data_IF_128305257989
#
_entry.id   IF_128305257989
#
_cell.length_a   1.000
_cell.length_b   1.000
_cell.length_c   1.000
_cell.angle_alpha   90.00
_cell.angle_beta   90.00
_cell.angle_gamma   90.00
#
_symmetry.space_group_name_H-M   'P 1'
#
loop_
_entity.id
_entity.type
_entity.pdbx_description
1 polymer ?
#
# COMPACT_ATOMS: atom_id res chain seq x y z
N UNK A 1 -10.31 14.41 4.72
CA UNK A 1 -10.15 13.70 3.52
C UNK A 1 -8.94 14.62 2.60
N UNK A 2 -7.99 13.96 2.57
CA UNK A 2 -6.65 14.66 1.44
C UNK A 2 -6.65 14.45 0.43
N UNK A 3 -7.00 14.97 -0.92
CA UNK A 3 -6.90 14.77 -2.24
C UNK A 3 -5.61 14.97 -2.75
N UNK A 4 -4.95 14.86 -4.22
CA UNK A 4 -3.83 14.85 -4.86
C UNK A 4 -3.88 16.50 -4.95
N UNK A 5 -4.69 17.12 -4.84
CA UNK A 5 -4.71 18.59 -4.76
C UNK A 5 -4.44 19.28 -3.47
N UNK A 6 -3.74 18.63 -2.92
CA UNK A 6 -4.05 19.05 -0.95
C UNK A 6 -5.01 19.54 -0.72
N UNK A 7 -6.32 19.45 -0.60
CA UNK A 7 -7.56 19.48 -0.33
C UNK A 7 -8.03 19.21 0.82
N UNK A 8 -8.28 19.50 2.07
CA UNK A 8 -8.60 18.58 3.30
C UNK A 8 -9.91 19.37 4.11
N UNK A 9 -10.82 18.25 4.13
CA UNK A 9 -12.02 18.23 4.88
C UNK A 9 -11.79 19.21 6.35
N UNK A 10 -10.42 18.73 7.02
CA UNK A 10 -10.36 19.62 8.43
C UNK A 10 -9.95 21.28 7.95
N UNK A 11 -10.76 22.06 8.39
CA UNK A 11 -10.69 23.16 9.15
C UNK A 11 -9.12 23.76 9.74
N UNK A 12 -9.04 22.60 11.06
CA UNK A 12 -8.22 23.16 11.52
C UNK A 12 -6.92 21.88 11.33
N UNK A 13 -5.67 22.13 11.26
CA UNK A 13 -4.28 21.42 11.00
C UNK A 13 -3.21 21.95 12.06
N UNK A 14 -3.58 22.88 13.10
CA UNK A 14 -2.96 22.93 13.70
C UNK A 14 -2.90 21.93 15.41
N UNK A 15 -2.88 20.65 15.10
CA UNK A 15 -2.54 19.86 16.34
C UNK A 15 -1.22 19.83 16.69
N UNK A 16 -0.86 19.99 17.94
CA UNK A 16 0.76 19.94 18.45
C UNK A 16 0.06 18.58 19.05
N UNK A 17 1.42 17.85 19.34
CA UNK A 17 1.32 16.61 20.23
C UNK A 17 2.23 17.86 21.68
N UNK A 18 1.83 17.09 22.78
CA UNK A 18 2.44 17.37 24.00
C UNK A 18 3.72 16.59 23.84
N UNK A 19 4.73 17.86 24.35
CA UNK A 19 6.04 17.68 24.06
C UNK A 19 7.01 16.41 24.76
N UNK A 20 6.18 15.71 25.38
CA UNK A 20 6.23 14.08 25.79
C UNK A 20 6.59 13.44 24.48
N UNK A 21 7.63 12.93 25.11
CA UNK A 21 8.46 11.82 24.16
C UNK A 21 7.27 10.91 24.04
N UNK A 22 7.68 10.28 22.11
CA UNK A 22 6.86 9.23 21.78
C UNK A 22 6.92 7.84 22.21
N UNK A 23 6.02 7.25 22.55
CA UNK A 23 6.46 5.63 22.94
C UNK A 23 5.70 5.21 21.82
N UNK A 24 6.02 4.16 21.35
CA UNK A 24 5.53 3.27 20.47
C UNK A 24 6.09 1.54 20.61
N UNK A 25 5.62 1.02 20.83
CA UNK A 25 5.56 -0.45 21.53
C UNK A 25 5.11 -1.31 20.90
N UNK A 26 5.36 -1.71 19.42
CA UNK A 26 4.82 -3.17 18.62
C UNK A 26 5.03 -4.42 19.59
N UNK A 27 3.98 -5.08 19.62
CA UNK A 27 4.01 -6.94 19.93
C UNK A 27 3.74 -7.58 18.92
N UNK A 28 5.14 -7.77 17.68
CA UNK A 28 4.76 -8.70 16.69
C UNK A 28 4.20 -10.20 17.07
N UNK A 29 3.48 -10.72 16.28
CA UNK A 29 2.88 -11.95 16.29
C UNK A 29 4.87 -13.17 16.19
N UNK A 30 4.54 -14.39 17.42
CA UNK A 30 5.93 -15.29 16.94
C UNK A 30 5.67 -15.65 15.54
N UNK A 31 7.23 -16.31 15.19
CA UNK A 31 7.44 -17.19 14.12
C UNK A 31 6.53 -18.60 14.24
N UNK A 32 6.55 -18.67 15.57
CA UNK A 32 5.55 -20.48 15.40
C UNK A 32 4.15 -20.55 15.20
N UNK A 33 3.70 -19.10 15.87
CA UNK A 33 1.88 -18.78 15.37
C UNK A 33 1.86 -18.12 14.06
N UNK A 34 2.68 -17.49 13.26
CA UNK A 34 2.72 -17.18 12.28
C UNK A 34 3.03 -18.52 11.13
N UNK A 35 4.07 -19.18 11.38
CA UNK A 35 4.30 -20.29 10.86
C UNK A 35 2.94 -21.47 10.62
N UNK A 36 2.83 -21.28 11.77
CA UNK A 36 1.18 -22.10 11.90
C UNK A 36 0.03 -21.80 11.18
N UNK A 37 0.00 -20.49 11.17
CA UNK A 37 -0.98 -19.87 10.31
C UNK A 37 -0.51 -19.98 8.77
N UNK A 38 0.82 -19.94 8.26
CA UNK A 38 0.70 -20.54 6.87
C UNK A 38 0.62 -21.67 6.45
N UNK A 39 1.07 -22.65 7.50
CA UNK A 39 0.80 -23.87 7.08
C UNK A 39 -0.69 -24.11 6.83
N UNK A 40 -1.62 -24.09 7.39
CA UNK A 40 -2.82 -24.08 7.84
C UNK A 40 -3.34 -23.23 6.19
N UNK A 41 -3.35 -22.38 5.68
CA UNK A 41 -3.43 -21.59 4.51
C UNK A 41 -2.71 -22.42 3.41
N UNK A 42 -1.94 -22.85 3.21
CA UNK A 42 -0.91 -23.44 2.12
C UNK A 42 -1.66 -24.66 2.23
N UNK A 43 -2.25 -25.47 3.43
CA UNK A 43 -2.67 -26.88 2.89
C UNK A 43 -4.16 -26.35 2.17
N UNK A 44 -4.61 -25.69 3.08
CA UNK A 44 -6.07 -25.49 2.32
C UNK A 44 -6.06 -25.07 0.64
N UNK A 45 -5.28 -24.01 0.33
CA UNK A 45 -4.80 -23.91 -0.86
C UNK A 45 -4.37 -25.32 -2.33
N UNK A 46 -3.86 -26.06 -1.22
CA UNK A 46 -3.05 -27.38 -1.96
C UNK A 46 -4.26 -28.18 -2.16
N UNK A 47 -5.73 -28.14 -1.16
CA UNK A 47 -6.44 -28.98 -1.34
C UNK A 47 -7.47 -28.46 -2.17
N UNK A 48 -6.93 -27.48 -3.22
CA UNK A 48 -8.19 -27.17 -4.21
C UNK A 48 -9.20 -25.81 -3.20
N UNK A 49 -9.05 -25.70 -1.75
CA UNK A 49 -10.09 -24.67 -1.09
C UNK A 49 -9.90 -23.54 -1.81
N UNK A 50 -9.01 -22.10 -1.86
CA UNK A 50 -8.67 -21.57 -2.87
C UNK A 50 -7.48 -21.50 -3.63
N UNK A 51 -7.39 -20.41 -4.37
CA UNK A 51 -5.87 -20.28 -5.08
C UNK A 51 -5.51 -19.02 -4.47
N UNK A 52 -5.67 -18.48 -4.39
CA UNK A 52 -5.02 -16.59 -3.40
C UNK A 52 -5.89 -17.03 -2.09
N UNK A 53 -5.05 -16.29 -1.26
CA UNK A 53 -5.10 -15.60 0.37
C UNK A 53 -4.02 -14.99 0.94
N UNK A 54 -4.79 -13.29 0.66
CA UNK A 54 -4.03 -12.63 1.83
C UNK A 54 -3.90 -12.79 3.40
N UNK A 55 -2.58 -14.07 3.59
CA UNK A 55 -2.55 -14.00 5.29
C UNK A 55 -1.97 -12.59 6.03
N UNK A 56 -2.96 -12.41 6.67
CA UNK A 56 -2.51 -11.06 7.31
C UNK A 56 -2.53 -11.47 8.94
N UNK A 57 -1.61 -10.80 10.04
CA UNK A 57 -1.79 -10.97 11.04
C UNK A 57 -1.61 -8.99 11.80
N UNK A 58 -2.36 -9.49 13.16
CA UNK A 58 -2.20 -8.02 13.75
C UNK A 58 -1.19 -7.83 14.60
N UNK A 59 -1.05 -6.68 14.40
CA UNK A 59 0.19 -6.21 15.53
C UNK A 59 -0.32 -5.36 16.62
N UNK A 60 -0.51 -5.88 17.94
CA UNK A 60 -0.65 -4.64 19.01
C UNK A 60 0.43 -3.49 19.33
N UNK A 61 -0.42 -2.26 19.34
CA UNK A 61 0.45 -1.74 19.49
C UNK A 61 0.29 -0.66 20.80
N UNK A 62 1.22 -0.22 21.89
CA UNK A 62 1.16 0.25 23.09
C UNK A 62 1.73 1.63 23.01
N UNK A 63 0.88 2.81 22.67
CA UNK A 63 1.62 4.29 22.52
C UNK A 63 0.40 5.33 23.38
N UNK A 64 1.55 6.64 23.62
CA UNK A 64 0.83 7.10 24.60
C UNK A 64 -0.03 8.15 23.31
N UNK A 65 0.13 8.15 22.04
CA UNK A 65 -0.72 8.68 20.97
C UNK A 65 -2.12 8.51 21.11
N UNK A 66 -3.29 9.11 21.03
CA UNK A 66 -4.40 8.90 20.08
C UNK A 66 -4.49 8.88 18.55
N UNK A 67 -5.45 8.10 18.07
CA UNK A 67 -5.63 7.88 16.77
C UNK A 67 -5.65 9.22 16.16
N UNK A 68 -5.69 10.37 16.27
CA UNK A 68 -5.75 12.20 16.29
C UNK A 68 -4.39 12.14 15.99
N UNK A 69 -3.67 12.25 16.66
CA UNK A 69 -1.74 12.58 16.33
C UNK A 69 -1.35 11.68 15.73
N UNK A 70 -1.45 10.48 15.70
CA UNK A 70 -1.22 9.67 14.69
C UNK A 70 -1.76 9.93 13.37
N UNK A 71 -2.75 10.90 13.13
CA UNK A 71 -3.13 10.81 11.85
C UNK A 71 -2.76 12.57 11.88
N UNK A 72 -2.69 13.35 12.54
CA UNK A 72 -1.94 14.87 12.05
C UNK A 72 -0.33 14.43 11.88
N UNK A 73 0.24 14.00 12.51
CA UNK A 73 1.81 13.65 12.79
C UNK A 73 2.34 12.70 11.59
N UNK A 74 1.69 11.73 11.00
CA UNK A 74 1.48 11.11 9.80
C UNK A 74 1.73 11.63 8.29
N UNK A 75 2.57 11.50 7.82
CA UNK A 75 3.09 11.68 6.48
C UNK A 75 2.58 10.98 5.64
N UNK A 76 1.46 10.92 4.20
CA UNK A 76 1.08 9.80 3.49
C UNK A 76 0.49 10.54 2.91
N UNK A 77 0.26 10.30 1.26
CA UNK A 77 -0.51 10.35 0.32
C UNK A 77 -1.76 10.94 0.35
N UNK A 78 -2.40 9.94 0.99
CA UNK A 78 -3.89 9.44 1.10
C UNK A 78 -3.83 9.29 2.90
N UNK A 79 -4.44 10.23 3.63
CA UNK A 79 -4.77 9.50 4.96
C UNK A 79 -6.68 9.60 4.97
N UNK A 80 -6.73 8.74 6.20
CA UNK A 80 -8.61 8.62 6.30
C UNK A 80 -8.32 8.15 7.90
N UNK A 81 -8.62 9.56 9.09
CA UNK A 81 -9.52 9.09 9.80
C UNK A 81 -10.72 9.30 10.26
N UNK A 82 -11.22 7.95 10.40
CA UNK A 82 -12.48 7.54 11.35
C UNK A 82 -12.54 8.01 12.35
N UNK A 83 -13.20 8.89 13.24
CA UNK A 83 -13.59 9.47 14.71
C UNK A 83 -13.27 8.19 15.83
N UNK A 84 -12.25 7.76 16.43
CA UNK A 84 -12.72 6.70 17.43
C UNK A 84 -12.75 5.64 16.99
N UNK A 85 -12.72 4.92 15.62
CA UNK A 85 -12.40 4.04 15.07
C UNK A 85 -11.12 3.50 14.64
N UNK A 86 -10.49 4.20 13.49
CA UNK A 86 -8.92 3.71 12.90
C UNK A 86 -8.62 4.87 12.01
N UNK A 87 -7.22 4.92 11.59
CA UNK A 87 -6.60 5.62 10.98
C UNK A 87 -6.10 4.69 9.63
N UNK A 88 -6.25 5.45 8.61
CA UNK A 88 -5.33 4.45 7.86
C UNK A 88 -4.82 5.54 6.64
N UNK A 89 -3.40 4.99 6.39
CA UNK A 89 -2.89 5.75 5.44
C UNK A 89 -2.24 4.71 4.05
N UNK A 90 -2.15 5.17 2.92
CA UNK A 90 -2.26 4.56 1.98
C UNK A 90 -1.15 5.26 0.81
N UNK A 91 -0.26 4.98 0.23
CA UNK A 91 0.96 5.32 -0.61
C UNK A 91 -0.20 5.02 -1.87
N UNK A 92 -0.74 4.37 -2.37
CA UNK A 92 -1.29 3.57 -3.81
C UNK A 92 -2.84 4.22 -3.79
N UNK A 93 -2.71 4.41 -5.09
CA UNK A 93 -3.79 5.32 -5.45
C UNK A 93 -5.02 4.37 -6.23
N UNK A 94 -6.10 4.00 -5.73
CA UNK A 94 -7.41 3.69 -6.02
C UNK A 94 -7.54 4.25 -7.43
N UNK A 95 -8.22 5.17 -7.73
CA UNK A 95 -8.35 5.64 -9.00
C UNK A 95 -8.65 7.29 -9.25
N UNK A 96 -7.99 7.80 -10.12
CA UNK A 96 -7.94 8.94 -10.46
C UNK A 96 -8.93 9.89 -11.38
N UNK A 97 -9.72 10.43 -10.94
CA UNK A 97 -10.00 10.77 -12.26
C UNK A 97 -9.43 12.69 -13.22
N UNK A 98 -9.53 12.58 -14.01
CA UNK A 98 -8.76 14.02 -14.77
C UNK A 98 -8.89 14.64 -16.21
N UNK A 99 -9.78 14.99 -16.80
CA UNK A 99 -9.83 15.46 -17.73
C UNK A 99 -11.05 14.70 -18.99
N UNK A 100 -12.08 14.10 -18.05
CA UNK A 100 -12.96 12.86 -18.68
C UNK A 100 -11.86 11.61 -18.18
N UNK A 101 -11.02 11.62 -18.29
CA UNK A 101 -10.10 10.44 -17.90
C UNK A 101 -10.20 10.00 -16.53
N UNK A 102 -10.05 7.97 -16.40
CA UNK A 102 -9.77 7.60 -15.87
C UNK A 102 -8.78 7.01 -15.64
N UNK A 103 -8.19 6.92 -14.33
CA UNK A 103 -6.48 6.13 -14.25
C UNK A 103 -6.70 5.70 -12.96
N UNK A 104 -5.72 4.42 -13.25
CA UNK A 104 -5.51 3.52 -12.19
C UNK A 104 -3.44 3.68 -11.87
N UNK A 105 -2.95 3.12 -10.77
CA UNK A 105 -1.59 2.80 -10.83
C UNK A 105 -1.16 1.98 -9.84
N UNK A 106 -1.42 0.63 -10.37
CA UNK A 106 -0.95 -0.83 -9.49
C UNK A 106 0.29 -0.95 -9.37
N UNK A 107 0.24 -1.06 -8.09
CA UNK A 107 1.80 -1.33 -7.70
C UNK A 107 2.15 -2.71 -7.17
N UNK A 108 3.37 -3.61 -7.47
CA UNK A 108 3.56 -4.85 -7.12
C UNK A 108 5.17 -4.86 -7.08
N UNK A 109 5.73 -5.62 -6.38
CA UNK A 109 7.29 -5.76 -6.24
C UNK A 109 7.88 -4.55 -5.59
N UNK A 110 8.23 -4.71 -4.71
CA UNK A 110 9.42 -3.80 -3.20
C UNK A 110 10.69 -4.11 -3.46
N UNK A 111 11.75 -3.31 -3.46
CA UNK A 111 12.78 -3.74 -3.01
C UNK A 111 13.66 -2.57 -2.40
N UNK A 112 14.41 -2.98 -1.73
CA UNK A 112 15.57 -1.98 -1.25
C UNK A 112 16.31 -0.88 -2.27
N UNK A 113 16.13 -0.06 -2.11
CA UNK A 113 17.05 0.93 -3.24
C UNK A 113 18.55 0.99 -3.28
N UNK A 114 19.13 0.78 -1.51
CA UNK A 114 20.24 0.25 -1.51
C UNK A 114 21.09 -0.96 -1.97
N UNK A 115 20.48 -1.51 -2.06
CA UNK A 115 20.79 -3.25 -2.68
C UNK A 115 21.46 -2.76 -3.94
N UNK A 116 22.55 -3.73 -3.82
CA UNK A 116 23.66 -4.05 -5.64
C UNK A 116 22.35 -4.08 -6.53
N UNK A 117 22.03 -3.41 -7.74
CA UNK A 117 21.30 -4.07 -9.02
C UNK A 117 20.09 -3.75 -8.63
N UNK A 118 19.52 -3.49 -7.78
CA UNK A 118 18.30 -3.22 -6.77
C UNK A 118 16.89 -3.18 -8.18
N UNK A 119 17.20 -2.23 -8.81
CA UNK A 119 16.51 -1.68 -10.73
C UNK A 119 16.30 -3.30 -11.34
N UNK A 120 17.07 -3.62 -11.64
CA UNK A 120 17.44 -5.14 -12.30
C UNK A 120 17.14 -5.91 -11.85
N UNK A 121 17.06 -6.47 -10.07
CA UNK A 121 16.38 -7.41 -9.53
C UNK A 121 15.43 -7.53 -9.65
N UNK A 122 14.41 -6.26 -9.17
CA UNK A 122 13.34 -6.12 -9.04
C UNK A 122 12.17 -6.63 -10.87
N UNK A 123 12.54 -5.83 -11.84
CA UNK A 123 12.49 -6.36 -12.94
C UNK A 123 12.39 -7.26 -13.65
N UNK A 124 13.73 -8.07 -13.25
CA UNK A 124 14.20 -9.40 -13.54
C UNK A 124 13.34 -10.54 -13.04
N UNK A 125 13.20 -10.21 -11.84
CA UNK A 125 12.00 -11.33 -10.93
C UNK A 125 11.09 -11.97 -11.50
N UNK A 126 10.87 -13.15 -11.96
CA UNK A 126 9.72 -13.93 -12.82
C UNK A 126 8.76 -13.79 -11.79
N UNK A 127 8.25 -13.98 -10.93
CA UNK A 127 7.23 -13.82 -9.68
C UNK A 127 6.72 -12.79 -9.56
N UNK A 128 7.20 -11.68 -9.37
CA UNK A 128 7.14 -10.40 -9.32
C UNK A 128 6.32 -9.86 -10.81
N UNK A 129 6.94 -10.20 -11.62
CA UNK A 129 6.41 -10.04 -13.43
C UNK A 129 5.33 -10.40 -13.35
N UNK A 130 5.16 -11.72 -13.14
CA UNK A 130 3.91 -12.66 -13.05
C UNK A 130 2.56 -11.93 -12.07
N UNK A 131 3.02 -11.87 -11.28
CA UNK A 131 1.86 -11.13 -10.06
C UNK A 131 1.24 -9.50 -10.71
N UNK A 132 2.47 -8.54 -11.13
CA UNK A 132 2.27 -7.22 -11.50
C UNK A 132 1.33 -7.59 -12.95
N UNK A 133 1.76 -8.42 -13.97
CA UNK A 133 0.65 -8.89 -15.03
C UNK A 133 -0.45 -9.33 -14.35
N UNK A 134 -0.58 -10.22 -13.50
CA UNK A 134 -1.84 -10.35 -12.97
C UNK A 134 -3.38 -9.44 -12.62
N UNK A 135 -2.39 -8.12 -11.86
CA UNK A 135 -2.98 -7.29 -11.26
C UNK A 135 -3.39 -5.88 -12.43
N UNK A 136 -2.71 -5.99 -13.23
CA UNK A 136 -2.79 -4.98 -14.26
C UNK A 136 -3.80 -5.10 -15.44
N UNK A 137 -3.76 -6.51 -15.53
CA UNK A 137 -4.76 -7.01 -16.27
C UNK A 137 -6.47 -6.74 -15.65
N UNK A 138 -6.40 -7.18 -14.12
CA UNK A 138 -7.67 -7.38 -13.79
C UNK A 138 -7.93 -5.97 -13.14
N UNK A 139 -7.14 -4.99 -13.00
CA UNK A 139 -7.97 -3.76 -13.22
C UNK A 139 -8.05 -2.87 -14.56
N UNK A 140 -7.16 -3.60 -15.55
CA UNK A 140 -8.18 -3.36 -16.60
C UNK A 140 -9.40 -3.25 -17.33
N UNK A 141 -9.40 -4.47 -16.79
CA UNK A 141 -10.34 -5.34 -16.97
C UNK A 141 -11.79 -4.43 -15.87
N UNK A 142 -11.72 -3.98 -14.78
CA UNK A 142 -12.71 -3.72 -13.98
C UNK A 142 -12.53 -2.05 -14.59
N UNK A 143 -11.43 -1.61 -15.11
CA UNK A 143 -11.64 0.12 -15.20
C UNK A 143 -12.72 0.11 -17.21
N UNK A 144 -12.45 -1.29 -17.77
CA UNK A 144 -13.60 -1.08 -18.44
C UNK A 144 -15.26 -1.78 -18.39
N UNK A 145 -15.37 -1.64 -17.56
CA UNK A 145 -16.91 -1.90 -17.02
C UNK A 145 -17.35 -0.85 -16.60
N UNK A 146 -16.76 0.74 -16.38
CA UNK A 146 -17.03 2.30 -16.27
C UNK A 146 -16.39 3.19 -17.48
N UNK A 147 -15.68 2.92 -18.11
CA UNK A 147 -14.68 3.45 -19.34
C UNK A 147 -14.73 2.31 -20.37
N UNK A 148 -14.38 3.27 -21.52
CA UNK A 148 -14.38 3.35 -22.46
C UNK A 148 -12.64 3.34 -23.08
N UNK A 149 -11.89 2.52 -24.22
CA UNK A 149 -10.85 2.42 -24.76
C UNK A 149 -9.33 2.24 -23.58
N UNK A 150 -9.66 1.42 -22.54
CA UNK A 150 -8.70 1.20 -21.57
C UNK A 150 -7.66 0.85 -22.08
N UNK A 151 -6.60 1.23 -21.62
CA UNK A 151 -4.73 1.11 -22.29
C UNK A 151 -4.15 1.35 -21.08
N UNK A 152 -2.63 0.49 -21.38
CA UNK A 152 -1.58 0.40 -20.47
C UNK A 152 -0.35 1.32 -20.80
N UNK A 153 -0.85 2.77 -21.20
CA UNK A 153 0.55 4.02 -21.86
C UNK A 153 1.45 3.25 -20.96
N UNK A 154 1.64 3.24 -19.78
CA UNK A 154 3.19 2.86 -18.70
C UNK A 154 3.05 1.17 -18.37
N UNK A 155 4.08 0.60 -19.01
CA UNK A 155 4.36 -0.53 -17.94
C UNK A 155 5.29 -1.11 -17.19
N UNK A 156 5.42 -1.58 -15.84
CA UNK A 156 6.54 -2.05 -14.89
C UNK A 156 7.64 -0.81 -15.12
N UNK A 157 7.08 0.71 -14.79
CA UNK A 157 7.80 1.18 -14.28
C UNK A 157 8.37 1.33 -12.83
N UNK A 158 9.55 1.73 -12.95
CA UNK A 158 9.95 1.92 -11.33
C UNK A 158 9.36 3.51 -10.24
N UNK A 159 9.19 3.19 -9.65
CA UNK A 159 8.93 4.48 -8.50
C UNK A 159 9.61 4.53 -7.28
N UNK A 160 10.37 5.35 -7.15
CA UNK A 160 11.36 5.48 -5.72
C UNK A 160 10.55 6.11 -4.43
N UNK A 161 10.42 4.96 -3.90
CA UNK A 161 9.09 5.78 -2.26
C UNK A 161 10.45 6.21 -1.48
N UNK A 162 10.58 7.49 -0.58
CA UNK A 162 11.37 7.65 0.52
C UNK A 162 10.43 7.26 1.33
N UNK A 163 11.00 6.61 2.38
CA UNK A 163 10.96 6.44 3.90
C UNK A 163 11.74 6.66 5.01
N UNK A 164 11.44 6.99 6.15
CA UNK A 164 12.09 7.23 6.97
C UNK A 164 13.27 6.69 7.87
N UNK A 165 13.44 5.12 7.41
CA UNK A 165 14.72 4.16 7.24
C UNK A 165 14.91 3.84 5.30
N UNK A 166 14.46 4.66 4.72
CA UNK A 166 15.66 4.70 3.34
C UNK A 166 15.09 4.73 2.54
N UNK A 167 15.29 4.65 1.51
CA UNK A 167 14.70 4.29 -0.05
C UNK A 167 14.02 2.85 -0.47
N UNK A 168 13.07 2.70 -0.96
CA UNK A 168 12.43 1.42 -1.39
C UNK A 168 12.09 1.64 -3.11
N UNK A 169 12.41 0.86 -4.23
CA UNK A 169 11.76 0.93 -5.54
C UNK A 169 11.00 0.10 -5.40
N UNK A 170 9.94 0.75 -6.04
CA UNK A 170 8.35 0.18 -6.33
C UNK A 170 7.94 -0.21 -8.06
N UNK A 171 7.85 -1.04 -8.32
CA UNK A 171 7.00 -0.97 -9.72
C UNK A 171 5.78 -0.92 -9.77
N UNK A 172 5.45 -0.04 -10.43
CA UNK A 172 3.90 0.22 -11.11
C UNK A 172 3.80 0.40 -12.38
N UNK A 173 2.55 0.14 -12.73
CA UNK A 173 1.66 0.96 -13.95
C UNK A 173 1.00 1.77 -14.13
N UNK A 174 0.68 2.43 -15.40
CA UNK A 174 -0.09 3.38 -15.48
C UNK A 174 -1.39 2.66 -16.23
N UNK A 175 -2.54 2.53 -15.94
CA UNK A 175 -3.70 2.09 -16.35
C UNK A 175 -4.39 3.14 -16.59
N UNK A 176 -5.28 3.41 -17.64
CA UNK A 176 -5.90 4.91 -18.39
C UNK A 176 -7.19 4.11 -19.13
#
# INVERSE_FOLDING_TARGET
FTNTNHECNLRDSSHLISGEPVEWQPSYVSFEEYAHSFETVSRHIHAGNSYLVNLTCATPVYTNLSLKDIFYHSKAMYKLWMRDRFVVFSPEIFVRTRDGLIYSYPMKGTIDATLPDARRRILDDPKEAAEHATIVDLIRNDLSIVASEVCVPRYRYIDELRTHNGSLLQVSSEIR
#
